data_IF_993501052945
#
_entry.id   IF_993501052945
#
_cell.length_a   1.000
_cell.length_b   1.000
_cell.length_c   1.000
_cell.angle_alpha   90.00
_cell.angle_beta   90.00
_cell.angle_gamma   90.00
#
_symmetry.space_group_name_H-M   'P 1'
#
loop_
_entity.id
_entity.type
_entity.pdbx_description
1 polymer ?
#
# COMPACT_ATOMS: atom_id res chain seq x y z
N UNK A 1 -15.95 -18.51 -38.03
CA UNK A 1 -15.47 -17.28 -36.61
C UNK A 1 -14.51 -17.38 -35.69
N UNK A 2 -13.10 -17.45 -36.07
CA UNK A 2 -12.48 -17.90 -34.70
C UNK A 2 -12.51 -16.45 -33.68
N UNK A 3 -12.43 -16.89 -32.39
CA UNK A 3 -13.12 -16.08 -31.27
C UNK A 3 -12.02 -15.06 -31.34
N UNK A 4 -11.86 -14.60 -30.54
CA UNK A 4 -10.98 -13.18 -30.55
C UNK A 4 -10.30 -14.00 -29.77
N UNK A 5 -8.87 -13.64 -30.00
CA UNK A 5 -7.65 -13.62 -28.23
C UNK A 5 -8.51 -13.35 -27.64
N UNK A 6 -8.41 -14.03 -26.57
CA UNK A 6 -8.14 -13.66 -24.82
C UNK A 6 -7.44 -13.55 -23.84
N UNK A 7 -7.31 -12.86 -23.48
CA UNK A 7 -6.23 -11.68 -22.55
C UNK A 7 -6.87 -12.17 -21.28
N UNK A 8 -6.13 -12.76 -20.30
CA UNK A 8 -6.54 -12.76 -19.06
C UNK A 8 -5.44 -11.92 -18.09
N UNK A 9 -5.74 -10.78 -17.20
CA UNK A 9 -4.94 -9.61 -16.64
C UNK A 9 -5.38 -10.33 -15.02
N UNK A 10 -4.32 -10.43 -14.44
CA UNK A 10 -4.78 -10.96 -12.88
C UNK A 10 -3.98 -9.64 -12.19
N UNK A 11 -4.52 -8.25 -11.69
CA UNK A 11 -4.26 -7.64 -10.47
C UNK A 11 -4.57 -6.18 -11.41
N UNK A 12 -5.54 -5.23 -10.91
CA UNK A 12 -5.85 -4.08 -11.41
C UNK A 12 -5.22 -2.72 -10.76
N UNK A 13 -4.15 -3.31 -10.57
CA UNK A 13 -2.67 -2.20 -10.30
C UNK A 13 -2.13 -1.59 -11.65
N UNK A 14 -1.06 -0.81 -10.84
CA UNK A 14 -0.86 0.12 -11.84
C UNK A 14 -0.40 -0.46 -13.69
N UNK A 15 0.45 -1.55 -13.11
CA UNK A 15 0.70 -2.53 -14.41
C UNK A 15 -0.25 -2.91 -14.92
N UNK A 16 -1.55 -4.30 -14.22
CA UNK A 16 -2.69 -4.38 -14.45
C UNK A 16 -3.41 -3.42 -15.52
N UNK A 17 -4.00 -2.30 -15.04
CA UNK A 17 -5.04 -1.31 -15.41
C UNK A 17 -4.20 -0.30 -16.97
N UNK A 18 -3.04 -0.26 -16.87
CA UNK A 18 -2.37 0.33 -17.86
C UNK A 18 -2.14 -0.70 -19.29
N UNK A 19 -2.06 -2.19 -18.99
CA UNK A 19 -2.02 -3.18 -19.86
C UNK A 19 -3.47 -3.29 -20.58
N UNK A 20 -4.72 -3.12 -20.04
CA UNK A 20 -6.21 -3.19 -20.05
C UNK A 20 -6.06 -2.05 -21.25
N UNK A 21 -6.39 -1.14 -20.55
CA UNK A 21 -6.14 0.24 -20.95
C UNK A 21 -5.40 0.68 -22.59
N UNK A 22 -4.23 0.19 -22.19
CA UNK A 22 -3.52 -0.04 -23.63
C UNK A 22 -4.01 -1.24 -24.95
N UNK A 23 -4.73 -2.55 -24.60
CA UNK A 23 -5.32 -3.18 -25.34
C UNK A 23 -7.02 -2.26 -25.45
N UNK A 24 -7.35 -1.31 -25.27
CA UNK A 24 -8.41 -1.08 -25.18
C UNK A 24 -8.86 -1.13 -27.01
N UNK A 25 -8.07 -0.81 -28.29
CA UNK A 25 -8.65 -0.56 -29.54
C UNK A 25 -7.94 -1.47 -30.29
N UNK A 26 -7.55 -2.93 -29.36
CA UNK A 26 -7.23 -3.87 -30.17
C UNK A 26 -8.30 -5.25 -30.65
N UNK A 27 -8.47 -5.87 -31.70
CA UNK A 27 -9.21 -6.97 -31.40
C UNK A 27 -9.16 -8.49 -30.57
N UNK A 28 -8.97 -8.30 -29.65
CA UNK A 28 -8.81 -8.98 -28.33
C UNK A 28 -9.58 -8.87 -27.34
N UNK A 29 -10.53 -10.12 -27.46
CA UNK A 29 -11.27 -10.06 -25.37
C UNK A 29 -10.42 -9.76 -23.95
N UNK A 30 -10.48 -9.40 -23.35
CA UNK A 30 -9.67 -8.60 -21.92
C UNK A 30 -10.48 -9.09 -20.94
N UNK A 31 -9.95 -9.54 -19.66
CA UNK A 31 -10.45 -10.30 -18.46
C UNK A 31 -9.71 -9.42 -17.63
N UNK A 32 -10.14 -8.72 -16.27
CA UNK A 32 -9.33 -8.39 -15.53
C UNK A 32 -10.04 -8.94 -14.48
N UNK A 33 -8.80 -9.58 -13.65
CA UNK A 33 -9.46 -10.21 -12.12
C UNK A 33 -8.56 -9.14 -11.01
N UNK A 34 -9.31 -8.87 -10.43
CA UNK A 34 -8.62 -8.45 -8.86
C UNK A 34 -9.81 -8.94 -7.88
N UNK A 35 -9.14 -8.99 -6.72
CA UNK A 35 -9.86 -9.27 -5.64
C UNK A 35 -10.98 -7.74 -4.79
N UNK A 36 -9.94 -7.12 -4.96
CA UNK A 36 -10.86 -5.76 -5.30
C UNK A 36 -11.29 -4.58 -5.98
N UNK A 37 -11.80 -3.92 -5.92
CA UNK A 37 -13.39 -3.57 -6.77
C UNK A 37 -12.65 -2.10 -6.95
N UNK A 38 -11.25 -1.58 -6.59
CA UNK A 38 -10.81 -0.63 -6.83
C UNK A 38 -9.41 -0.55 -7.12
N UNK A 39 -9.15 0.46 -8.10
CA UNK A 39 -7.37 0.67 -8.31
C UNK A 39 -6.76 1.43 -6.87
N UNK A 40 -5.76 1.67 -6.44
CA UNK A 40 -5.58 1.80 -5.69
C UNK A 40 -3.96 3.05 -6.05
N UNK A 41 -4.60 4.30 -5.68
CA UNK A 41 -3.19 5.45 -6.13
C UNK A 41 -2.21 5.53 -5.06
N UNK A 42 -1.28 4.31 -4.48
CA UNK A 42 -0.61 4.00 -3.28
C UNK A 42 0.48 5.22 -2.91
N UNK A 43 0.97 6.24 -3.85
CA UNK A 43 2.01 6.86 -3.19
C UNK A 43 1.20 8.28 -2.60
N UNK A 44 0.03 8.12 -2.57
CA UNK A 44 -0.85 9.17 -1.19
C UNK A 44 -1.71 8.20 -0.43
N UNK A 45 -1.17 6.60 -0.05
CA UNK A 45 -1.53 6.17 1.10
C UNK A 45 -1.28 6.61 2.05
N UNK A 46 -0.37 6.95 2.79
CA UNK A 46 0.13 7.39 3.81
C UNK A 46 -0.68 8.63 4.10
N UNK A 47 -0.95 9.62 3.50
CA UNK A 47 -2.34 10.39 3.89
C UNK A 47 -3.55 9.95 4.03
N UNK A 48 -4.02 8.59 3.67
CA UNK A 48 -5.11 8.15 3.88
C UNK A 48 -4.77 7.90 5.53
N UNK A 49 -3.85 6.97 6.10
CA UNK A 49 -3.19 6.41 6.99
C UNK A 49 -2.99 7.41 8.05
N UNK A 50 -2.71 8.73 7.69
CA UNK A 50 -2.55 10.08 8.53
C UNK A 50 -3.92 11.42 8.68
N UNK A 51 -5.18 10.64 8.28
CA UNK A 51 -6.23 11.35 8.25
C UNK A 51 -6.18 12.49 7.52
N UNK A 52 -5.29 13.16 6.27
CA UNK A 52 -4.87 14.02 5.24
C UNK A 52 -6.01 14.13 4.58
N UNK A 53 -6.07 12.57 3.73
CA UNK A 53 -7.07 12.26 2.63
C UNK A 53 -8.37 11.42 3.28
N UNK A 54 -9.49 11.27 2.30
CA UNK A 54 -10.03 9.91 2.44
C UNK A 54 -9.65 8.98 1.43
N UNK A 55 -10.00 7.97 2.04
CA UNK A 55 -9.93 6.23 0.87
C UNK A 55 -10.52 6.58 -0.66
N UNK A 56 -11.96 7.23 -1.14
CA UNK A 56 -12.13 7.66 -1.68
C UNK A 56 -11.29 8.90 -2.58
N UNK A 57 -10.61 9.75 -2.57
CA UNK A 57 -9.89 10.36 -3.64
C UNK A 57 -8.51 9.94 -3.78
N UNK A 58 -8.03 8.46 -3.76
CA UNK A 58 -6.90 7.98 -4.19
C UNK A 58 -7.84 6.71 -4.49
N UNK A 59 -8.35 5.92 -4.50
CA UNK A 59 -9.22 5.12 -4.97
C UNK A 59 -10.08 5.10 -5.81
N UNK A 60 -10.03 4.16 -7.08
CA UNK A 60 -10.73 4.75 -7.82
C UNK A 60 -11.58 3.05 -9.04
N UNK A 61 -12.70 2.76 -8.50
CA UNK A 61 -13.35 2.03 -8.63
C UNK A 61 -12.90 0.97 -10.49
N UNK A 62 -12.58 -0.04 -10.16
CA UNK A 62 -12.09 -0.12 -11.47
C UNK A 62 -12.68 -0.41 -12.71
N UNK A 63 -13.66 -0.77 -12.57
CA UNK A 63 -14.96 -0.62 -13.72
C UNK A 63 -15.29 0.66 -13.99
N UNK A 64 -15.23 1.45 -13.58
CA UNK A 64 -15.27 3.04 -14.10
C UNK A 64 -14.13 3.31 -14.87
N UNK A 65 -13.14 3.16 -14.51
CA UNK A 65 -11.88 3.12 -15.37
C UNK A 65 -11.68 2.93 -16.52
N UNK A 66 -12.28 1.51 -16.84
CA UNK A 66 -12.75 0.73 -18.06
C UNK A 66 -14.36 0.95 -18.75
N UNK A 67 -14.80 1.75 -18.26
CA UNK A 67 -16.30 1.92 -18.59
C UNK A 67 -16.74 2.03 -20.22
N UNK A 68 -15.77 2.65 -20.72
CA UNK A 68 -15.87 2.71 -21.94
C UNK A 68 -14.78 1.80 -23.33
N UNK A 69 -14.44 1.02 -22.28
CA UNK A 69 -13.85 0.15 -23.19
C UNK A 69 -14.70 -1.59 -23.43
N UNK A 70 -14.74 -1.55 -24.58
CA UNK A 70 -16.03 -2.76 -25.44
C UNK A 70 -15.46 -3.70 -24.81
N UNK A 71 -13.83 -4.09 -24.86
CA UNK A 71 -13.44 -5.34 -25.09
C UNK A 71 -12.88 -6.00 -24.16
N UNK A 72 -13.96 -5.25 -22.80
CA UNK A 72 -13.10 -5.56 -21.15
C UNK A 72 -13.96 -5.78 -20.69
N UNK A 73 -13.92 -6.99 -19.58
CA UNK A 73 -14.81 -7.60 -18.30
C UNK A 73 -13.55 -7.96 -17.32
N UNK A 74 -14.83 -7.40 -16.36
CA UNK A 74 -13.79 -6.68 -14.87
C UNK A 74 -14.24 -8.12 -13.58
N UNK A 75 -13.75 -8.92 -13.46
CA UNK A 75 -13.93 -10.25 -12.22
C UNK A 75 -13.28 -9.35 -11.12
N UNK A 76 -14.65 -9.23 -10.10
CA UNK A 76 -13.74 -9.02 -8.77
C UNK A 76 -14.00 -10.29 -8.05
N UNK A 77 -12.76 -11.28 -8.05
CA UNK A 77 -12.65 -12.73 -7.38
C UNK A 77 -10.81 -12.19 -7.40
N UNK A 78 -10.55 -13.42 -6.24
CA UNK A 78 -9.39 -13.80 -6.30
C UNK A 78 -8.76 -15.18 -6.99
N UNK A 79 -7.42 -14.85 -7.48
CA UNK A 79 -6.87 -16.10 -7.96
C UNK A 79 -6.35 -17.55 -7.17
N UNK A 80 -6.92 -18.41 -7.18
CA UNK A 80 -6.57 -19.15 -6.28
C UNK A 80 -4.93 -20.49 -6.79
N UNK A 81 -5.28 -20.37 -8.21
CA UNK A 81 -4.45 -21.20 -8.92
C UNK A 81 -3.87 -20.80 -10.08
N UNK A 82 -2.59 -21.01 -10.82
CA UNK A 82 -2.38 -21.13 -12.27
C UNK A 82 -2.93 -22.66 -12.52
N UNK A 83 -3.05 -23.00 -14.16
CA UNK A 83 -2.92 -24.08 -14.79
C UNK A 83 -2.25 -23.73 -15.68
N UNK A 84 -1.21 -23.43 -15.99
CA UNK A 84 -0.30 -22.98 -17.10
C UNK A 84 0.01 -23.90 -18.46
N UNK A 85 -0.18 -25.13 -18.46
CA UNK A 85 -0.36 -25.97 -19.16
C UNK A 85 -1.63 -26.16 -19.99
N UNK A 86 -2.78 -26.01 -19.33
CA UNK A 86 -4.02 -25.82 -20.24
C UNK A 86 -4.32 -24.63 -20.22
N UNK A 87 -3.65 -23.78 -19.83
CA UNK A 87 -3.66 -22.18 -20.25
C UNK A 87 -4.96 -21.41 -19.42
N UNK A 88 -5.28 -22.14 -18.04
CA UNK A 88 -6.42 -21.44 -17.42
C UNK A 88 -5.87 -20.89 -16.60
N UNK A 89 -6.58 -19.93 -15.89
CA UNK A 89 -6.43 -18.88 -14.43
C UNK A 89 -7.87 -19.74 -13.08
N UNK A 90 -7.16 -20.16 -12.40
CA UNK A 90 -8.49 -20.65 -11.72
C UNK A 90 -8.66 -19.45 -10.49
N UNK A 91 -9.85 -19.22 -10.02
CA UNK A 91 -10.31 -18.64 -8.98
C UNK A 91 -10.79 -18.70 -8.01
N UNK A 92 -10.88 -18.59 -6.29
CA UNK A 92 -11.23 -18.91 -5.42
C UNK A 92 -12.99 -19.31 -5.67
N UNK A 93 -13.76 -18.85 -6.30
CA UNK A 93 -15.01 -19.62 -6.21
C UNK A 93 -15.25 -20.83 -7.45
N UNK A 94 -14.01 -21.64 -7.79
CA UNK A 94 -13.28 -22.61 -7.84
C UNK A 94 -14.26 -22.66 -9.68
N UNK A 95 -14.44 -21.26 -10.35
CA UNK A 95 -14.67 -20.85 -11.81
C UNK A 95 -12.69 -21.17 -12.38
N UNK A 96 -12.74 -21.44 -13.79
CA UNK A 96 -11.59 -21.34 -14.64
C UNK A 96 -11.65 -20.14 -15.75
N UNK A 97 -11.03 -19.66 -15.72
CA UNK A 97 -10.66 -18.64 -17.27
C UNK A 97 -9.62 -18.85 -18.00
N UNK A 98 -9.75 -19.37 -19.48
CA UNK A 98 -8.81 -19.81 -20.04
C UNK A 98 -8.29 -18.26 -21.22
N UNK A 99 -7.30 -18.89 -21.66
CA UNK A 99 -6.58 -17.84 -21.92
C UNK A 99 -5.55 -17.88 -23.24
N UNK A 100 -5.52 -17.13 -24.13
CA UNK A 100 -4.48 -17.23 -25.12
C UNK A 100 -3.27 -16.37 -24.58
N UNK A 101 -3.36 -15.03 -24.04
CA UNK A 101 -1.81 -14.27 -23.06
C UNK A 101 -2.52 -14.40 -21.36
N UNK A 102 -1.80 -14.37 -20.98
CA UNK A 102 -1.25 -14.33 -19.39
C UNK A 102 -1.01 -13.15 -18.93
N UNK A 103 -1.58 -12.03 -18.16
CA UNK A 103 -0.43 -10.73 -17.49
C UNK A 103 -0.65 -10.97 -15.92
N UNK A 104 0.18 -11.20 -14.98
CA UNK A 104 0.11 -11.80 -13.82
C UNK A 104 0.74 -10.42 -13.28
N UNK A 105 -0.17 -9.48 -12.85
CA UNK A 105 0.49 -8.19 -12.15
C UNK A 105 -0.05 -8.17 -10.89
N UNK A 106 0.21 -8.42 -9.84
CA UNK A 106 -0.70 -8.80 -8.32
C UNK A 106 0.34 -7.61 -7.30
N UNK A 107 1.64 -7.55 -8.02
CA UNK A 107 2.40 -6.49 -6.81
C UNK A 107 2.82 -7.07 -6.28
N UNK A 108 3.18 -6.70 -4.42
CA UNK A 108 3.87 -6.81 -3.86
C UNK A 108 2.89 -7.05 -2.22
N UNK A 109 3.24 -7.45 -1.02
CA UNK A 109 2.86 -7.23 0.06
C UNK A 109 4.01 -7.04 1.22
N UNK A 110 3.78 -6.76 2.21
CA UNK A 110 4.56 -6.56 3.14
C UNK A 110 5.74 -8.08 3.78
N UNK A 111 6.74 -7.00 3.93
CA UNK A 111 8.09 -8.39 4.24
C UNK A 111 8.39 -8.07 6.40
N UNK A 112 8.30 -9.04 6.91
CA UNK A 112 8.64 -8.84 7.86
C UNK A 112 9.88 -9.76 8.59
N UNK A 113 10.48 -9.70 7.21
CA UNK A 113 12.45 -10.38 7.42
C UNK A 113 12.10 -12.00 8.36
N UNK A 114 11.37 -12.95 8.04
CA UNK A 114 10.44 -13.97 9.16
C UNK A 114 10.07 -13.86 10.08
N UNK A 115 9.63 -12.44 10.35
CA UNK A 115 8.66 -12.43 11.77
C UNK A 115 7.01 -12.05 11.60
N UNK A 116 6.58 -12.91 10.84
CA UNK A 116 5.27 -12.74 10.54
C UNK A 116 4.39 -12.67 11.47
N UNK A 117 4.61 -12.78 13.08
CA UNK A 117 4.23 -12.18 14.40
C UNK A 117 3.79 -11.22 14.16
N UNK A 118 4.76 -10.29 13.89
CA UNK A 118 4.78 -8.85 13.97
C UNK A 118 3.79 -8.18 13.38
N UNK A 119 3.47 -8.66 12.56
CA UNK A 119 1.97 -7.98 11.55
C UNK A 119 1.19 -7.65 12.41
N UNK A 120 0.43 -8.30 13.49
CA UNK A 120 -0.42 -8.01 14.25
C UNK A 120 -0.11 -6.82 15.27
N UNK A 121 1.02 -6.52 15.53
CA UNK A 121 1.57 -5.33 16.80
C UNK A 121 1.96 -3.86 15.03
N UNK A 122 2.67 -4.26 14.69
CA UNK A 122 3.42 -3.48 13.33
C UNK A 122 2.26 -3.11 12.36
N UNK A 123 0.98 -2.86 11.83
CA UNK A 123 0.89 -2.77 10.41
C UNK A 123 1.75 -2.26 9.17
N UNK A 124 1.90 -2.43 8.54
CA UNK A 124 2.17 -2.08 6.97
C UNK A 124 1.35 -1.75 6.31
N UNK A 125 2.00 -0.60 5.39
CA UNK A 125 0.88 0.27 4.33
C UNK A 125 1.36 -0.04 2.96
N UNK A 126 -0.17 -0.57 2.39
CA UNK A 126 -0.03 -1.31 1.40
C UNK A 126 -1.04 -1.42 0.39
N UNK A 127 -2.61 -1.46 1.56
CA UNK A 127 -4.06 -1.61 1.25
C UNK A 127 -4.78 -0.45 1.80
N UNK A 128 -6.01 -0.02 1.31
CA UNK A 128 -7.12 0.79 2.06
C UNK A 128 -7.15 0.46 3.05
N UNK A 129 -7.15 -0.83 3.55
CA UNK A 129 -7.45 -1.28 5.07
C UNK A 129 -6.53 -1.13 5.57
N UNK A 130 -5.09 -1.14 5.64
CA UNK A 130 -4.30 -0.79 6.29
C UNK A 130 -3.84 0.42 6.63
N UNK A 131 -4.41 1.55 5.73
CA UNK A 131 -4.20 2.24 5.97
C UNK A 131 -5.09 3.06 6.98
N UNK A 132 -6.37 2.18 6.86
CA UNK A 132 -7.88 2.63 8.13
C UNK A 132 -7.27 2.20 9.39
N UNK A 133 -6.73 1.11 9.37
CA UNK A 133 -6.14 0.66 10.76
C UNK A 133 -4.90 1.62 11.09
N UNK A 134 -3.82 2.17 10.52
CA UNK A 134 -2.63 2.94 11.62
C UNK A 134 -3.77 4.21 11.19
N UNK A 135 -4.67 4.67 10.99
CA UNK A 135 -5.48 5.92 10.80
C UNK A 135 -5.75 5.65 12.52
N UNK A 136 -6.51 4.37 12.53
CA UNK A 136 -7.75 4.15 14.02
C UNK A 136 -6.30 4.22 14.81
N UNK A 137 -5.50 3.22 15.21
CA UNK A 137 -4.64 3.09 16.05
C UNK A 137 -3.89 4.80 16.28
N UNK A 138 -3.34 5.40 15.50
CA UNK A 138 -2.99 6.64 15.68
C UNK A 138 -4.05 7.84 16.64
N UNK A 139 -5.28 7.62 16.14
CA UNK A 139 -6.12 8.32 16.62
C UNK A 139 -6.95 7.85 18.39
N UNK A 140 -6.82 6.70 18.10
CA UNK A 140 -7.38 5.90 19.45
C UNK A 140 -6.18 6.43 21.02
N UNK A 141 -4.59 6.09 20.15
CA UNK A 141 -3.18 6.25 20.84
C UNK A 141 -4.14 7.87 21.59
N UNK A 142 -4.19 8.78 21.06
CA UNK A 142 -4.45 9.83 21.22
C UNK A 142 -5.65 10.30 22.54
N UNK A 143 -7.12 9.64 22.17
CA UNK A 143 -8.08 9.49 23.19
C UNK A 143 -7.72 8.73 24.13
N UNK A 144 -6.72 7.69 24.14
CA UNK A 144 -6.73 6.91 25.29
C UNK A 144 -5.30 7.49 25.77
N UNK A 145 -4.73 8.18 25.70
CA UNK A 145 -3.82 9.21 26.42
C UNK A 145 -4.49 9.97 27.03
N UNK A 146 -5.49 10.56 26.32
CA UNK A 146 -6.23 12.14 26.84
C UNK A 146 -6.78 11.37 28.64
N UNK A 147 -7.11 9.96 28.68
CA UNK A 147 -8.12 9.45 29.55
C UNK A 147 -7.33 8.76 30.64
N UNK A 148 -5.90 8.39 30.40
CA UNK A 148 -4.66 7.50 31.01
C UNK A 148 -4.60 8.49 31.99
N UNK A 149 -4.70 7.96 33.64
CA UNK A 149 -3.85 8.52 34.50
C UNK A 149 -2.27 8.27 34.74
N UNK A 150 -2.01 7.15 34.41
CA UNK A 150 -0.55 6.56 34.85
C UNK A 150 0.51 7.12 33.70
N UNK A 151 1.05 7.88 34.30
CA UNK A 151 2.13 8.57 33.13
C UNK A 151 3.03 7.89 32.60
N UNK A 152 3.18 6.24 32.85
CA UNK A 152 4.94 5.56 31.88
C UNK A 152 3.51 4.88 30.89
N UNK A 153 2.30 4.81 31.41
CA UNK A 153 0.83 4.49 30.20
C UNK A 153 1.13 5.18 29.22
N UNK A 154 0.75 6.51 29.61
CA UNK A 154 0.43 7.39 28.78
C UNK A 154 1.57 7.89 27.40
N UNK A 155 2.71 8.03 28.51
CA UNK A 155 3.84 8.67 27.70
C UNK A 155 4.08 7.38 26.43
N UNK A 156 3.99 6.05 26.65
CA UNK A 156 3.72 4.75 25.83
C UNK A 156 2.50 4.93 25.00
N UNK A 157 1.53 5.48 24.67
CA UNK A 157 0.04 5.64 23.75
C UNK A 157 1.20 6.96 23.35
N UNK A 158 1.43 7.74 23.63
CA UNK A 158 1.93 8.86 23.21
C UNK A 158 3.20 8.94 22.34
N UNK A 159 3.79 7.67 22.13
CA UNK A 159 5.19 7.19 21.36
C UNK A 159 4.95 6.35 20.45
N UNK A 160 4.89 6.77 19.29
CA UNK A 160 5.42 6.10 17.99
C UNK A 160 6.27 6.07 17.46
N UNK A 161 6.36 4.74 16.74
CA UNK A 161 7.70 3.89 16.36
C UNK A 161 7.60 3.80 15.10
N UNK A 162 7.86 4.32 14.12
CA UNK A 162 8.04 4.11 12.63
C UNK A 162 9.35 2.79 12.15
N UNK A 163 9.29 1.86 11.61
CA UNK A 163 10.37 1.20 11.30
C UNK A 163 10.08 0.79 9.79
N UNK A 164 11.53 1.51 9.32
CA UNK A 164 12.12 1.30 8.26
C UNK A 164 11.95 2.98 7.89
N UNK A 165 13.14 3.31 6.86
CA UNK A 165 13.38 4.26 6.86
C UNK A 165 13.51 4.90 5.39
N UNK A 166 13.15 3.70 4.71
CA UNK A 166 12.14 4.14 2.99
C UNK A 166 11.33 5.19 2.94
N UNK A 167 11.33 5.24 1.78
CA UNK A 167 9.90 6.47 1.52
C UNK A 167 8.54 6.41 2.15
N UNK A 168 8.19 5.39 2.07
CA UNK A 168 6.64 5.33 3.24
C UNK A 168 6.75 5.57 4.87
N UNK A 169 8.69 4.75 5.26
CA UNK A 169 8.41 5.60 6.52
C UNK A 169 9.24 6.81 6.88
N UNK A 170 9.93 7.45 5.92
CA UNK A 170 9.93 9.11 5.90
C UNK A 170 8.37 9.67 5.88
N UNK A 171 7.81 9.11 4.74
CA UNK A 171 6.33 10.08 4.52
C UNK A 171 5.31 9.78 6.03
N UNK A 172 5.54 8.54 6.15
CA UNK A 172 4.49 8.18 7.67
C UNK A 172 4.51 9.13 8.64
N UNK A 173 6.64 9.05 9.38
CA UNK A 173 6.70 9.90 10.64
C UNK A 173 6.73 11.34 10.45
N UNK A 174 6.79 11.68 8.98
CA UNK A 174 6.52 12.85 8.83
C UNK A 174 5.05 13.50 9.00
N UNK A 175 4.27 13.00 8.47
CA UNK A 175 2.53 13.26 8.31
C UNK A 175 2.20 13.26 10.42
N UNK A 176 2.81 11.79 10.69
CA UNK A 176 2.61 11.67 12.29
C UNK A 176 2.95 13.04 13.31
N UNK A 177 4.27 13.63 12.87
CA UNK A 177 4.71 14.93 13.51
C UNK A 177 3.43 16.13 13.14
N UNK A 178 3.28 16.17 12.01
CA UNK A 178 2.08 17.18 11.30
C UNK A 178 0.98 16.88 12.23
N UNK A 179 0.70 15.61 12.08
CA UNK A 179 -0.86 15.19 13.24
C UNK A 179 -0.51 16.29 14.54
N UNK A 180 0.25 15.28 15.01
CA UNK A 180 0.51 15.64 16.69
C UNK A 180 0.87 17.38 17.02
N UNK A 181 1.38 17.93 16.00
CA UNK A 181 2.20 19.53 16.34
C UNK A 181 1.15 20.35 15.89
N UNK A 182 0.30 19.78 14.50
CA UNK A 182 -0.52 21.18 14.19
C UNK A 182 -1.97 20.46 14.16
N UNK A 183 -2.60 19.64 13.62
CA UNK A 183 -3.45 18.79 13.49
C UNK A 183 -4.71 18.90 14.83
N UNK A 184 -3.87 18.05 15.93
CA UNK A 184 -4.38 17.76 17.30
C UNK A 184 -4.04 18.79 18.24
N UNK A 185 -3.36 19.69 17.96
CA UNK A 185 -2.45 20.48 19.05
C UNK A 185 -3.65 21.20 20.01
N UNK A 186 -4.68 21.20 19.58
CA UNK A 186 -5.94 22.25 20.23
C UNK A 186 -7.37 21.36 20.54
N UNK A 187 -6.84 19.87 20.49
CA UNK A 187 -8.33 19.20 20.51
C UNK A 187 -8.45 18.78 21.97
N UNK A 188 -6.82 18.49 22.63
CA UNK A 188 -6.94 17.68 23.60
C UNK A 188 -6.85 18.64 24.70
N UNK A 189 -7.62 18.00 25.62
CA UNK A 189 -7.69 18.94 26.90
C UNK A 189 -6.65 18.43 28.47
N UNK A 190 -6.61 17.46 28.63
CA UNK A 190 -5.44 16.85 29.37
C UNK A 190 -3.97 16.49 29.06
N UNK A 191 -4.35 16.42 27.64
CA UNK A 191 -3.03 15.77 26.86
C UNK A 191 -2.44 17.40 25.94
N UNK A 192 -1.08 17.30 26.21
CA UNK A 192 -0.72 17.92 24.89
C UNK A 192 -0.11 16.96 23.48
N UNK A 193 -0.70 17.06 22.80
CA UNK A 193 -0.65 16.03 21.14
C UNK A 193 0.87 17.06 20.65
N UNK A 194 1.22 17.96 20.94
CA UNK A 194 2.69 18.47 20.87
C UNK A 194 3.75 17.64 21.54
N UNK A 195 3.66 16.75 22.71
CA UNK A 195 4.29 16.37 23.45
C UNK A 195 4.84 14.81 22.72
N UNK A 196 3.74 14.28 22.12
CA UNK A 196 3.90 12.56 21.60
C UNK A 196 5.40 13.09 20.95
N UNK A 197 6.13 11.64 21.01
CA UNK A 197 7.59 11.17 20.34
C UNK A 197 7.08 10.32 19.61
N UNK A 198 7.72 10.17 18.37
CA UNK A 198 7.85 10.39 16.89
C UNK A 198 9.30 9.57 16.49
N UNK A 199 9.77 8.57 16.73
CA UNK A 199 10.58 7.89 16.28
C UNK A 199 10.84 7.00 14.63
N UNK A 200 11.65 7.52 14.23
CA UNK A 200 11.91 6.97 12.79
C UNK A 200 13.17 5.81 13.08
N UNK A 201 13.05 4.42 13.00
CA UNK A 201 13.96 3.22 13.08
C UNK A 201 14.28 3.14 11.55
N UNK A 202 15.89 3.35 11.56
CA UNK A 202 16.41 2.43 10.41
C UNK A 202 17.39 1.38 10.34
N UNK A 203 17.40 0.50 9.50
CA UNK A 203 18.74 -0.24 9.86
C UNK A 203 20.08 0.23 9.63
N UNK A 204 19.80 0.96 8.43
CA UNK A 204 21.43 1.37 7.62
C UNK A 204 21.60 2.45 8.29
N UNK A 205 22.46 3.06 7.58
CA UNK A 205 23.60 4.36 8.32
C UNK A 205 22.55 5.81 7.94
N UNK A 206 21.40 5.54 7.07
CA UNK A 206 20.76 6.52 6.70
C UNK A 206 19.33 6.44 6.28
N UNK A 207 18.58 7.52 6.02
CA UNK A 207 17.38 7.27 5.80
C UNK A 207 17.59 7.15 4.25
N UNK A 208 16.32 6.96 3.99
CA UNK A 208 16.51 6.90 2.09
C UNK A 208 17.66 6.13 1.85
N UNK A 209 17.86 5.04 1.50
CA UNK A 209 19.01 4.69 1.16
C UNK A 209 19.28 4.55 -0.24
N UNK A 210 18.45 4.27 -0.99
CA UNK A 210 18.33 4.27 -2.34
C UNK A 210 18.69 5.93 -3.25
N UNK A 211 18.60 6.94 -2.33
CA UNK A 211 18.59 8.38 -3.23
C UNK A 211 20.07 8.49 -2.64
N UNK A 212 20.69 10.04 -3.50
CA UNK A 212 21.66 10.26 -2.95
C UNK A 212 21.95 11.01 -2.14
N UNK A 213 23.25 10.69 -1.53
CA UNK A 213 23.15 10.49 0.33
C UNK A 213 23.20 12.59 0.66
N UNK A 214 23.59 13.52 -0.16
CA UNK A 214 22.81 14.59 0.06
C UNK A 214 21.87 14.67 0.69
N UNK A 215 20.63 14.21 -0.31
CA UNK A 215 19.20 14.10 -0.45
C UNK A 215 18.84 13.38 0.72
N UNK A 216 19.37 12.55 1.29
CA UNK A 216 19.31 11.18 2.10
C UNK A 216 19.47 12.17 3.72
N UNK A 217 20.58 13.19 3.78
CA UNK A 217 20.91 13.93 4.71
C UNK A 217 19.99 15.15 5.29
N UNK A 218 19.42 15.54 3.76
CA UNK A 218 18.53 16.45 3.36
C UNK A 218 17.01 16.35 4.02
N UNK A 219 16.83 15.01 3.81
CA UNK A 219 15.53 14.36 4.66
C UNK A 219 15.58 14.31 5.90
N UNK A 220 16.61 13.81 6.41
CA UNK A 220 17.10 13.57 7.82
C UNK A 220 16.64 15.09 8.51
N UNK A 221 17.52 15.92 8.27
CA UNK A 221 17.45 17.28 9.05
C UNK A 221 16.22 17.59 9.14
N UNK A 222 15.23 17.52 7.42
CA UNK A 222 13.84 17.94 7.32
C UNK A 222 13.00 17.25 8.36
N UNK A 223 13.46 16.21 8.93
CA UNK A 223 12.46 14.95 9.55
C UNK A 223 12.95 15.44 11.27
N UNK A 224 14.06 16.03 11.48
CA UNK A 224 14.65 16.31 12.76
C UNK A 224 13.73 17.74 13.29
N UNK A 225 13.62 18.61 12.26
CA UNK A 225 13.27 20.15 12.15
C UNK A 225 11.40 20.29 12.55
N UNK A 226 11.12 18.94 12.03
CA UNK A 226 9.71 18.82 12.00
C UNK A 226 9.19 17.86 13.64
N UNK A 227 10.46 17.48 14.08
CA UNK A 227 10.47 16.78 15.49
C UNK A 227 10.38 15.29 15.42
N UNK A 228 10.86 14.43 14.41
CA UNK A 228 11.03 13.21 14.58
C UNK A 228 12.61 13.23 15.37
N UNK A 229 12.46 12.11 16.07
CA UNK A 229 13.73 11.29 16.08
C UNK A 229 13.94 10.70 15.36
N UNK A 230 14.85 10.24 14.35
CA UNK A 230 15.60 9.76 13.40
C UNK A 230 16.90 9.01 14.29
N UNK A 231 16.67 7.72 14.11
CA UNK A 231 17.72 6.20 14.77
C UNK A 231 18.09 5.77 13.35
N UNK A 232 19.42 5.52 13.01
CA UNK A 232 20.00 5.33 11.65
C UNK A 232 21.15 4.34 12.69
N UNK A 233 21.72 2.82 11.61
CA UNK A 233 21.78 1.84 12.35
C UNK A 233 21.10 1.26 13.35
N UNK A 234 19.66 1.11 13.71
CA UNK A 234 18.95 0.70 14.63
C UNK A 234 18.49 -0.42 14.16
N UNK A 235 18.36 -1.41 13.63
CA UNK A 235 17.71 -3.03 13.87
C UNK A 235 17.05 -3.32 14.86
N UNK A 236 15.97 -3.92 14.42
CA UNK A 236 14.75 -3.71 15.44
C UNK A 236 14.71 -5.53 15.55
N UNK A 237 14.68 -5.92 16.73
CA UNK A 237 14.95 -7.22 17.20
C UNK A 237 14.00 -7.71 17.47
N UNK A 238 13.00 -6.94 18.08
CA UNK A 238 11.74 -7.66 18.77
C UNK A 238 10.77 -6.90 18.73
N UNK A 239 9.16 -6.68 18.18
CA UNK A 239 8.00 -6.13 17.91
C UNK A 239 6.72 -6.80 18.95
N UNK A 240 6.63 -6.19 19.86
CA UNK A 240 5.53 -6.79 20.58
C UNK A 240 4.31 -5.69 21.08
N UNK A 241 3.14 -5.93 22.25
CA UNK A 241 2.38 -5.34 22.23
C UNK A 241 2.72 -3.93 22.74
N UNK A 242 4.14 -3.86 23.87
CA UNK A 242 4.37 -2.80 24.50
C UNK A 242 5.28 -2.35 23.85
N UNK A 243 6.07 -2.69 22.73
CA UNK A 243 6.58 -1.61 21.66
C UNK A 243 7.86 -2.60 21.13
N UNK A 244 8.89 -1.78 20.80
CA UNK A 244 10.00 -2.26 20.25
C UNK A 244 11.49 -2.72 20.83
N UNK A 245 12.43 -3.44 20.56
CA UNK A 245 12.91 -4.30 21.44
C UNK A 245 14.75 -3.51 19.94
N UNK A 246 15.33 -2.60 20.44
CA UNK A 246 17.10 -2.05 19.55
C UNK A 246 17.59 -2.26 20.49
N UNK A 247 19.24 -2.94 19.81
CA UNK A 247 19.89 -2.70 20.18
C UNK A 247 20.27 -3.27 22.18
N UNK A 248 18.89 -4.37 21.96
CA UNK A 248 18.31 -4.76 23.56
C UNK A 248 17.86 -3.83 24.44
N UNK A 249 17.79 -2.28 23.82
CA UNK A 249 17.21 -1.18 24.88
C UNK A 249 15.59 -1.66 24.03
N UNK A 250 14.76 -1.20 25.31
CA UNK A 250 13.20 -1.88 25.30
C UNK A 250 13.32 0.20 25.04
N UNK A 251 11.90 0.36 23.98
CA UNK A 251 11.38 1.19 23.53
C UNK A 251 9.78 1.24 23.71
N UNK A 252 9.32 1.49 24.70
CA UNK A 252 7.91 1.34 25.27
C UNK A 252 7.03 2.46 24.37
N UNK A 253 6.06 1.51 23.12
CA UNK A 253 5.07 2.28 22.19
C UNK A 253 4.02 1.41 21.89
N UNK A 254 2.92 1.95 22.35
CA UNK A 254 1.69 1.34 21.90
C UNK A 254 1.11 1.32 20.34
N UNK A 255 2.05 2.14 19.68
CA UNK A 255 1.68 2.53 18.26
C UNK A 255 3.19 2.32 17.36
N UNK A 256 3.04 0.77 16.65
CA UNK A 256 4.34 0.86 16.01
C UNK A 256 3.93 0.46 14.40
N UNK A 257 4.56 1.01 13.58
CA UNK A 257 4.20 1.19 12.24
C UNK A 257 5.15 0.51 11.23
N UNK A 258 4.91 -0.05 10.34
CA UNK A 258 5.37 -0.82 9.39
C UNK A 258 5.97 -0.54 8.24
N UNK A 259 7.25 0.50 8.31
CA UNK A 259 7.85 0.94 6.82
C UNK A 259 8.63 0.01 6.23
N UNK A 260 8.95 -0.88 6.66
CA UNK A 260 10.13 -1.27 6.18
C UNK A 260 10.01 -3.06 5.22
N UNK A 261 10.53 -3.22 4.13
CA UNK A 261 10.46 -4.41 3.48
C UNK A 261 9.38 -4.93 2.32
N UNK A 262 9.44 -5.49 1.31
CA UNK A 262 7.73 -5.66 0.80
C UNK A 262 8.68 -6.88 0.22
N UNK A 263 7.64 -8.05 -0.23
CA UNK A 263 8.27 -9.30 -0.57
C UNK A 263 7.21 -9.48 -1.84
N UNK A 264 7.56 -9.98 -2.64
CA UNK A 264 5.94 -10.34 -3.90
C UNK A 264 4.90 -11.45 -3.13
N UNK A 265 4.03 -10.68 -4.31
CA UNK A 265 2.22 -11.93 -3.61
C UNK A 265 2.70 -13.07 -3.75
N UNK A 266 2.48 -13.78 -2.92
CA UNK A 266 2.72 -15.36 -2.68
C UNK A 266 2.45 -15.85 -4.43
N UNK A 267 1.18 -15.50 -5.14
CA UNK A 267 1.13 -16.15 -6.17
C UNK A 267 2.48 -15.79 -7.05
N UNK A 268 3.36 -15.71 -7.04
CA UNK A 268 4.71 -15.63 -7.76
C UNK A 268 5.21 -17.10 -7.67
N UNK A 269 4.61 -17.81 -6.48
CA UNK A 269 5.36 -19.04 -6.67
C UNK A 269 4.57 -20.15 -7.20
N UNK A 270 3.32 -19.80 -7.24
CA UNK A 270 2.39 -20.40 -8.24
C UNK A 270 2.48 -20.49 -9.72
N UNK A 271 3.49 -19.95 -10.35
CA UNK A 271 4.06 -19.57 -11.93
C UNK A 271 5.29 -20.79 -12.36
N UNK A 272 5.22 -21.17 -10.95
CA UNK A 272 7.16 -22.50 -11.45
C UNK A 272 7.81 -22.00 -12.09
N UNK A 273 8.27 -20.47 -11.67
CA UNK A 273 9.59 -19.88 -12.16
C UNK A 273 10.48 -19.54 -11.13
N UNK A 274 11.82 -18.98 -11.74
CA UNK A 274 12.75 -18.57 -11.20
C UNK A 274 12.45 -17.59 -10.38
N UNK A 275 12.90 -17.79 -8.46
CA UNK A 275 12.39 -16.47 -7.83
C UNK A 275 13.92 -15.78 -7.47
N UNK A 276 13.60 -14.23 -7.15
CA UNK A 276 14.98 -13.78 -6.45
C UNK A 276 14.59 -13.93 -4.79
N UNK A 277 15.59 -13.20 -4.20
CA UNK A 277 15.28 -13.05 -2.41
C UNK A 277 14.06 -12.59 -2.12
N UNK A 278 13.36 -11.68 -2.88
CA UNK A 278 12.79 -11.06 -2.26
C UNK A 278 11.12 -11.32 -2.91
N UNK A 279 11.22 -12.82 -3.37
CA UNK A 279 9.94 -13.58 -4.07
C UNK A 279 9.58 -13.11 -5.53
N UNK A 280 10.21 -12.21 -5.68
CA UNK A 280 9.75 -11.66 -7.33
C UNK A 280 9.93 -12.67 -8.35
N UNK A 281 9.42 -12.93 -9.55
CA UNK A 281 9.62 -13.91 -10.93
C UNK A 281 11.04 -13.19 -11.69
N UNK A 282 11.59 -13.88 -11.89
CA UNK A 282 12.40 -13.18 -12.49
C UNK A 282 11.84 -13.61 -14.28
N UNK A 283 12.55 -12.51 -14.71
CA UNK A 283 11.59 -12.19 -16.04
C UNK A 283 12.75 -12.33 -17.15
N UNK A 284 12.48 -12.87 -18.07
CA UNK A 284 13.20 -12.89 -19.58
C UNK A 284 12.92 -11.27 -19.67
N UNK A 285 13.68 -10.65 -21.27
CA UNK A 285 14.11 -8.99 -21.13
C UNK A 285 12.42 -8.60 -21.54
N UNK A 286 12.00 -9.28 -22.43
CA UNK A 286 10.23 -9.25 -22.08
C UNK A 286 9.77 -8.82 -21.82
N UNK A 287 9.49 -9.86 -20.39
CA UNK A 287 8.70 -9.33 -19.69
C UNK A 287 7.88 -10.71 -19.39
N UNK A 288 8.40 -11.48 -20.23
CA UNK A 288 7.29 -13.29 -20.22
C UNK A 288 8.22 -13.87 -19.02
N UNK A 289 7.42 -14.99 -18.87
CA UNK A 289 8.19 -15.83 -17.72
C UNK A 289 9.00 -17.01 -18.62
N UNK A 290 10.41 -17.35 -18.01
CA UNK A 290 10.71 -18.47 -18.68
C UNK A 290 10.82 -19.65 -19.31
N UNK A 291 10.88 -19.99 -20.44
CA UNK A 291 10.23 -21.07 -20.81
C UNK A 291 8.22 -21.46 -21.04
N UNK A 292 8.09 -19.76 -21.09
CA UNK A 292 6.48 -19.43 -21.28
C UNK A 292 6.54 -18.14 -23.00
N UNK A 293 5.84 -18.61 -23.53
CA UNK A 293 5.75 -17.32 -24.52
C UNK A 293 4.24 -16.68 -24.61
N UNK A 294 3.31 -16.96 -23.76
CA UNK A 294 2.38 -16.62 -23.31
C UNK A 294 1.83 -16.34 -22.20
N UNK A 295 2.74 -16.28 -20.58
CA UNK A 295 2.40 -15.90 -19.81
C UNK A 295 3.56 -14.43 -19.51
N UNK A 296 2.88 -13.81 -18.84
CA UNK A 296 4.10 -12.22 -18.49
C UNK A 296 3.93 -12.17 -16.84
N UNK A 297 4.95 -11.29 -16.57
CA UNK A 297 4.99 -10.74 -15.60
C UNK A 297 5.46 -9.44 -15.21
N UNK A 298 4.33 -8.58 -14.46
CA UNK A 298 4.90 -7.12 -13.97
C UNK A 298 4.52 -6.54 -13.15
N UNK A 299 5.38 -5.43 -12.85
CA UNK A 299 4.72 -4.34 -11.46
C UNK A 299 5.68 -4.77 -10.48
N UNK A 300 5.50 -4.82 -9.25
CA UNK A 300 6.41 -5.51 -7.85
C UNK A 300 6.57 -6.59 -7.96
N UNK A 301 5.81 -7.50 -8.58
CA UNK A 301 5.97 -8.96 -8.27
C UNK A 301 7.08 -9.09 -9.55
N UNK A 302 7.18 -8.76 -10.57
CA UNK A 302 8.45 -9.22 -11.51
C UNK A 302 10.01 -8.40 -11.50
N UNK A 303 11.10 -9.52 -11.42
CA UNK A 303 12.36 -8.93 -10.75
C UNK A 303 12.63 -8.72 -12.80
N UNK A 304 13.07 -7.33 -12.82
CA UNK A 304 13.26 -6.79 -14.43
C UNK A 304 15.15 -6.31 -13.79
N UNK A 305 15.80 -7.22 -14.82
CA UNK A 305 17.04 -6.15 -14.78
C UNK A 305 17.29 -5.16 -16.17
N UNK A 306 17.39 -4.03 -15.45
CA UNK A 306 17.99 -2.81 -16.58
C UNK A 306 19.05 -2.99 -17.98
N UNK A 307 19.54 -2.71 -18.27
CA UNK A 307 20.80 -2.06 -19.15
C UNK A 307 21.67 -2.24 -18.62
N UNK A 308 21.53 -1.50 -17.33
CA UNK A 308 22.66 -0.73 -16.66
C UNK A 308 23.44 -2.21 -15.69
N UNK A 309 22.77 -3.32 -15.58
CA UNK A 309 22.50 -4.45 -14.87
C UNK A 309 22.09 -4.18 -13.60
N UNK A 310 21.18 -3.44 -13.07
CA UNK A 310 20.80 -2.88 -12.06
C UNK A 310 19.39 -3.34 -12.30
N UNK A 311 18.66 -3.67 -10.85
CA UNK A 311 17.12 -4.30 -10.80
C UNK A 311 16.43 -2.95 -10.91
N UNK A 312 15.24 -2.98 -11.75
CA UNK A 312 14.17 -1.97 -11.93
C UNK A 312 13.41 -1.63 -10.70
N UNK A 313 13.90 -0.48 -10.13
CA UNK A 313 12.92 -0.32 -9.01
C UNK A 313 11.08 -0.88 -9.20
N UNK A 314 10.83 -1.11 -7.78
CA UNK A 314 9.45 -1.38 -7.75
C UNK A 314 9.00 -0.07 -7.48
N UNK A 315 8.62 0.78 -8.41
CA UNK A 315 7.78 1.99 -8.46
C UNK A 315 6.29 2.12 -8.91
N UNK A 316 5.32 2.73 -9.22
CA UNK A 316 4.43 2.90 -10.01
C UNK A 316 4.81 3.45 -11.34
N UNK A 317 5.65 4.10 -11.88
CA UNK A 317 6.28 4.76 -13.14
C UNK A 317 6.73 3.14 -13.73
N UNK A 318 7.48 2.60 -13.23
CA UNK A 318 8.27 1.32 -13.97
C UNK A 318 7.00 0.09 -14.14
N UNK A 319 6.19 0.01 -12.88
CA UNK A 319 4.56 -0.65 -13.26
C UNK A 319 4.05 -0.12 -14.44
N UNK A 320 3.94 0.94 -14.52
CA UNK A 320 2.89 1.45 -15.31
C UNK A 320 3.98 1.05 -17.29
N UNK A 321 4.93 1.65 -17.02
CA UNK A 321 5.46 1.10 -18.45
C UNK A 321 5.80 -0.19 -18.92
N UNK A 322 5.84 -1.13 -17.84
CA UNK A 322 5.87 -2.22 -17.79
C UNK A 322 4.36 -2.79 -18.07
N UNK A 323 3.78 -2.19 -17.90
CA UNK A 323 2.36 -2.82 -18.06
C UNK A 323 1.77 -2.45 -19.75
N UNK A 324 2.52 -1.25 -20.27
CA UNK A 324 1.81 -0.96 -21.42
C UNK A 324 3.00 -1.08 -23.03
N UNK A 325 4.29 -1.83 -22.01
CA UNK A 325 5.08 -2.97 -22.86
C UNK A 325 4.53 -4.12 -22.86
N UNK A 326 4.03 -4.95 -21.49
CA UNK A 326 3.46 -6.42 -22.03
C UNK A 326 1.87 -6.06 -23.50
N UNK A 327 1.14 -5.05 -23.00
CA UNK A 327 0.42 -4.96 -23.93
C UNK A 327 0.84 -4.97 -25.45
N UNK A 328 2.13 -4.34 -25.59
CA UNK A 328 2.36 -4.15 -27.07
C UNK A 328 2.71 -5.93 -27.02
N UNK A 329 3.74 -6.05 -26.62
CA UNK A 329 4.36 -7.92 -26.48
C UNK A 329 3.16 -8.36 -26.89
N UNK A 330 2.28 -8.85 -26.23
CA UNK A 330 1.56 -9.04 -26.40
C UNK A 330 0.45 -9.29 -27.31
N UNK A 331 0.21 -8.43 -28.02
CA UNK A 331 -0.50 -7.95 -29.51
C UNK A 331 0.28 -8.62 -31.02
N UNK A 332 2.27 -8.51 -30.47
CA UNK A 332 3.44 -8.86 -31.54
C UNK A 332 2.86 -10.21 -31.66
N UNK A 333 3.41 -10.84 -29.98
CA UNK A 333 2.80 -12.41 -30.81
C UNK A 333 2.12 -12.91 -31.03
N UNK A 334 0.22 -12.37 -30.72
CA UNK A 334 -0.82 -12.73 -31.82
C UNK A 334 -0.86 -12.12 -33.60
N UNK A 335 0.20 -11.59 -33.52
CA UNK A 335 0.41 -11.22 -35.13
C UNK A 335 1.64 -12.11 -35.53
N UNK A 336 2.45 -13.22 -34.46
CA UNK A 336 3.30 -13.95 -35.25
C UNK A 336 4.83 -12.97 -35.25
N UNK A 337 4.60 -11.72 -34.25
CA UNK A 337 5.98 -10.98 -34.89
C UNK A 337 6.84 -10.90 -33.24
N UNK A 338 7.84 -10.46 -33.63
CA UNK A 338 8.83 -10.68 -32.77
C UNK A 338 8.50 -9.73 -31.56
N UNK A 339 8.77 -10.03 -30.33
CA UNK A 339 8.98 -9.82 -28.65
C UNK A 339 9.58 -8.21 -28.98
N UNK A 340 9.50 -7.53 -28.53
CA UNK A 340 10.63 -6.23 -27.94
C UNK A 340 11.20 -6.56 -26.50
N UNK A 341 12.59 -6.14 -26.38
CA UNK A 341 13.13 -6.58 -24.54
C UNK A 341 12.68 -4.51 -24.36
N UNK A 342 12.08 -5.14 -22.81
CA UNK A 342 11.59 -4.05 -22.10
C UNK A 342 12.54 -2.82 -21.90
N UNK A 343 12.49 -1.52 -21.60
CA UNK A 343 13.47 -0.48 -21.38
C UNK A 343 13.28 0.51 -20.58
N UNK A 344 13.25 0.07 -18.99
CA UNK A 344 13.10 1.46 -18.30
C UNK A 344 13.35 2.81 -18.50
N UNK A 345 12.47 3.65 -18.48
CA UNK A 345 13.14 5.59 -18.21
C UNK A 345 12.48 6.04 -16.86
N UNK A 346 13.61 6.29 -16.53
CA UNK A 346 13.79 6.39 -14.97
C UNK A 346 13.36 7.99 -15.33
N UNK A 347 12.13 8.47 -14.55
CA UNK A 347 11.77 9.77 -14.14
C UNK A 347 12.09 10.78 -13.31
N UNK A 348 12.94 9.79 -12.21
CA UNK A 348 13.14 10.42 -11.04
C UNK A 348 12.67 9.95 -9.95
N UNK A 349 13.31 10.48 -8.95
CA UNK A 349 12.45 9.85 -7.42
C UNK A 349 11.61 10.82 -6.23
N UNK A 350 11.07 10.90 -5.91
CA UNK A 350 10.40 11.86 -4.86
C UNK A 350 9.77 11.64 -3.31
N UNK A 351 10.27 11.81 -2.55
CA UNK A 351 9.75 11.35 -1.10
C UNK A 351 9.44 12.97 -0.71
N UNK A 352 7.99 13.03 0.25
CA UNK A 352 7.76 14.41 1.03
C UNK A 352 8.16 13.84 2.58
N UNK A 353 8.22 15.07 3.26
CA UNK A 353 8.52 14.63 4.68
C UNK A 353 7.45 15.37 5.38
N UNK A 354 6.73 16.54 4.69
CA UNK A 354 5.77 17.25 5.07
C UNK A 354 5.18 18.26 4.37
N UNK A 355 4.38 19.11 4.53
CA UNK A 355 4.27 20.40 4.51
C UNK A 355 5.19 21.79 3.99
N UNK A 356 5.25 21.39 2.54
CA UNK A 356 6.57 22.26 1.97
C UNK A 356 8.09 21.78 2.12
N UNK A 357 7.93 20.52 2.90
CA UNK A 357 9.17 19.50 3.23
C UNK A 357 9.05 18.03 2.04
N UNK A 358 10.45 18.36 0.93
CA UNK A 358 10.54 16.91 0.40
C UNK A 358 11.85 17.04 -0.31
N UNK A 359 12.45 15.69 -1.16
CA UNK A 359 13.52 15.62 -1.36
C UNK A 359 13.31 14.80 -2.64
N UNK A 360 14.04 14.80 -3.71
CA UNK A 360 14.07 14.06 -5.15
C UNK A 360 14.91 14.42 -5.80
N UNK A 361 15.37 13.63 -6.96
CA UNK A 361 16.38 12.94 -8.11
C UNK A 361 15.32 13.51 -9.30
N UNK A 362 15.17 14.35 -9.80
CA UNK A 362 15.02 14.36 -11.29
C UNK A 362 15.40 14.39 -12.27
N UNK A 363 16.28 13.38 -13.10
CA UNK A 363 16.72 13.32 -14.53
C UNK A 363 18.47 13.33 -13.33
N UNK A 364 18.93 14.31 -13.46
CA UNK A 364 20.36 14.63 -11.99
C UNK A 364 20.20 15.87 -11.53
N UNK A 365 19.07 16.51 -11.40
CA UNK A 365 18.98 17.22 -10.34
C UNK A 365 18.14 16.89 -9.59
N UNK A 366 18.83 17.71 -7.75
CA UNK A 366 18.76 17.26 -6.78
C UNK A 366 18.06 18.35 -6.48
N UNK A 367 16.60 18.11 -5.78
CA UNK A 367 15.61 19.06 -5.32
C UNK A 367 15.30 18.90 -3.56
N UNK A 368 15.31 19.84 -2.83
CA UNK A 368 14.99 20.25 -1.71
C UNK A 368 14.14 20.90 -1.08
N UNK A 369 13.42 20.69 -0.23
CA UNK A 369 12.33 21.74 0.20
C UNK A 369 11.45 22.01 -0.33
N UNK A 370 11.11 23.39 -0.67
CA UNK A 370 9.73 23.40 -0.98
C UNK A 370 9.40 23.18 -2.57
N UNK A 371 10.59 23.29 -3.18
CA UNK A 371 11.11 23.44 -4.92
C UNK A 371 10.39 21.76 -4.96
N UNK A 372 11.10 20.75 -4.33
CA UNK A 372 10.60 19.07 -3.99
C UNK A 372 9.53 19.06 -3.86
N UNK A 373 8.95 20.01 -3.30
CA UNK A 373 8.01 19.67 -1.92
C UNK A 373 6.56 19.97 -3.62
N UNK A 374 6.56 21.21 -4.00
CA UNK A 374 5.82 21.63 -5.66
C UNK A 374 6.00 20.33 -6.44
N UNK A 375 7.16 20.09 -6.81
CA UNK A 375 7.62 19.17 -7.57
C UNK A 375 6.59 17.66 -7.39
N UNK A 376 6.97 17.15 -6.09
CA UNK A 376 5.93 16.12 -5.82
C UNK A 376 4.63 15.82 -5.65
N UNK A 377 3.69 17.90 -5.57
CA UNK A 377 2.74 18.11 -5.66
C UNK A 377 2.16 17.88 -6.97
N UNK A 378 3.11 18.65 -7.78
CA UNK A 378 2.59 18.14 -9.47
C UNK A 378 2.51 17.06 -10.17
N UNK A 379 3.36 16.38 -9.71
CA UNK A 379 3.64 14.89 -10.07
C UNK A 379 2.48 13.91 -9.71
N UNK A 380 2.34 14.05 -8.73
CA UNK A 380 1.46 12.95 -7.69
C UNK A 380 -0.17 13.81 -8.14
N UNK A 381 -0.29 14.96 -8.56
CA UNK A 381 -1.79 15.12 -9.24
C UNK A 381 -2.14 14.90 -10.74
N UNK A 382 -0.84 14.83 -10.95
CA UNK A 382 -0.41 14.73 -12.54
C UNK A 382 -1.06 13.16 -12.77
N UNK A 383 -0.60 12.27 -12.08
CA UNK A 383 -0.70 10.70 -12.06
C UNK A 383 -1.93 10.22 -11.64
N UNK A 384 -2.76 10.88 -10.69
CA UNK A 384 -3.48 11.11 -9.91
C UNK A 384 -4.57 10.38 -10.98
N UNK A 385 -5.80 9.29 -10.91
CA UNK A 385 -6.67 8.54 -11.67
C UNK A 385 -7.49 9.11 -11.23
N UNK A 386 -8.73 9.95 -12.18
CA UNK A 386 -9.79 10.64 -12.54
C UNK A 386 -9.92 12.25 -12.32
N UNK A 387 -10.77 13.10 -13.23
CA UNK A 387 -10.63 14.75 -13.07
C UNK A 387 -11.02 14.99 -11.54
N UNK A 388 -12.13 14.45 -11.11
CA UNK A 388 -12.69 13.94 -10.03
C UNK A 388 -11.93 14.30 -8.66
N UNK A 389 -11.25 13.04 -8.90
CA UNK A 389 -10.43 12.80 -7.63
C UNK A 389 -9.11 13.94 -7.48
N UNK A 390 -8.66 14.56 -8.27
CA UNK A 390 -7.46 15.44 -8.69
C UNK A 390 -8.23 16.84 -7.97
N UNK A 391 -9.29 17.48 -8.56
CA UNK A 391 -10.10 18.66 -7.93
C UNK A 391 -9.98 18.48 -6.70
N UNK A 392 -10.73 17.16 -5.83
CA UNK A 392 -10.78 16.93 -4.60
C UNK A 392 -9.47 16.90 -3.91
N UNK A 393 -8.45 16.30 -4.06
CA UNK A 393 -6.86 16.61 -3.48
C UNK A 393 -6.82 17.65 -3.58
N UNK A 394 -7.09 18.52 -4.87
CA UNK A 394 -6.13 20.05 -4.91
C UNK A 394 -7.01 20.23 -3.73
N UNK A 395 -8.50 20.86 -3.66
CA UNK A 395 -9.28 21.53 -2.67
C UNK A 395 -8.99 21.22 -1.40
N UNK A 396 -9.10 20.05 -1.00
CA UNK A 396 -8.38 19.35 0.36
C UNK A 396 -7.41 19.42 0.45
N UNK A 397 -6.11 19.50 -0.12
CA UNK A 397 -4.49 19.97 -0.30
C UNK A 397 -4.48 22.06 0.29
N UNK A 398 -5.68 22.23 -0.32
CA UNK A 398 -5.45 23.79 -0.24
C UNK A 398 -5.90 24.55 0.49
N UNK A 399 -7.01 23.26 1.64
CA UNK A 399 -8.42 23.62 2.60
C UNK A 399 -6.95 23.21 3.70
N UNK A 400 -6.42 22.06 3.68
CA UNK A 400 -5.67 21.42 5.30
C UNK A 400 -4.09 22.41 4.52
N UNK A 401 -3.59 23.52 3.79
CA UNK A 401 -2.40 24.00 3.41
C UNK A 401 -3.22 25.41 4.47
N UNK A 402 -4.55 26.12 4.34
CA UNK A 402 -4.76 27.02 4.94
C UNK A 402 -4.77 27.01 6.42
N UNK A 403 -5.71 26.21 7.02
CA UNK A 403 -6.37 25.83 8.09
C UNK A 403 -5.91 24.81 9.05
N UNK A 404 -4.48 23.84 8.07
CA UNK A 404 -4.42 22.76 9.26
C UNK A 404 -5.60 21.60 9.49
N UNK A 405 -6.37 21.86 9.08
CA UNK A 405 -7.63 21.31 9.22
C UNK A 405 -7.53 19.95 8.75
N UNK A 406 -7.56 18.75 8.97
CA UNK A 406 -7.86 17.18 8.24
C UNK A 406 -9.28 16.67 8.18
N UNK A 407 -9.65 16.84 7.50
CA UNK A 407 -11.53 16.42 7.82
C UNK A 407 -10.99 14.47 7.63
N UNK A 408 -10.79 14.19 7.62
CA UNK A 408 -10.85 12.77 7.81
C UNK A 408 -10.10 12.10 8.98
N UNK A 409 -10.75 12.80 10.37
CA UNK A 409 -10.36 11.88 11.38
C UNK A 409 -10.98 11.33 12.15
N UNK A 410 -12.05 10.11 11.61
CA UNK A 410 -12.50 9.29 11.98
C UNK A 410 -12.30 8.57 12.13
N UNK A 411 -12.43 7.49 13.73
CA UNK A 411 -12.42 6.36 14.12
C UNK A 411 -13.52 5.71 13.19
N UNK A 412 -13.33 4.90 12.88
CA UNK A 412 -13.82 4.05 12.16
C UNK A 412 -13.30 2.08 12.18
N UNK A 413 -13.99 1.26 12.93
CA UNK A 413 -13.84 -0.15 13.19
C UNK A 413 -13.51 -0.60 12.28
N UNK A 414 -12.38 -1.42 12.03
CA UNK A 414 -12.37 -2.18 10.56
C UNK A 414 -12.90 -3.59 10.80
N UNK A 415 -13.30 -4.56 9.87
CA UNK A 415 -13.76 -5.68 10.10
C UNK A 415 -13.27 -7.14 11.42
N UNK A 416 -11.73 -6.73 10.85
CA UNK A 416 -11.02 -7.60 11.84
C UNK A 416 -11.05 -7.17 13.62
N UNK A 417 -11.09 -5.97 13.70
CA UNK A 417 -11.50 -5.31 14.65
C UNK A 417 -12.53 -5.71 15.20
N UNK A 418 -13.63 -5.71 14.65
CA UNK A 418 -14.95 -6.18 15.10
C UNK A 418 -14.91 -7.35 15.60
N UNK A 419 -14.53 -8.25 14.52
CA UNK A 419 -14.19 -9.82 14.96
C UNK A 419 -13.26 -10.28 16.26
N UNK A 420 -12.46 -9.17 16.37
CA UNK A 420 -11.59 -9.41 17.85
C UNK A 420 -12.38 -9.03 19.06
N UNK A 421 -13.63 -7.69 18.93
CA UNK A 421 -14.16 -7.08 20.02
C UNK A 421 -15.60 -8.58 20.11
N UNK A 422 -15.96 -9.60 19.23
CA UNK A 422 -16.68 -10.54 18.63
C UNK A 422 -16.29 -11.26 19.74
N UNK A 423 -15.08 -12.06 19.21
CA UNK A 423 -14.47 -13.17 19.69
C UNK A 423 -14.02 -12.93 21.32
N UNK A 424 -13.83 -11.69 21.76
CA UNK A 424 -13.26 -11.64 23.17
C UNK A 424 -15.04 -11.48 24.31
N UNK A 425 -15.84 -10.70 23.28
CA UNK A 425 -17.31 -10.68 23.60
C UNK A 425 -17.93 -12.04 24.16
N UNK A 426 -17.63 -13.24 23.59
CA UNK A 426 -18.22 -14.37 23.71
C UNK A 426 -16.94 -15.23 24.56
N UNK A 427 -15.80 -14.98 24.54
CA UNK A 427 -14.85 -15.47 25.44
C UNK A 427 -14.90 -14.86 26.93
N UNK A 428 -15.89 -13.66 27.26
CA UNK A 428 -16.08 -13.06 28.40
C UNK A 428 -17.31 -12.21 29.05
N UNK A 429 -18.43 -13.28 28.52
CA UNK A 429 -19.68 -13.18 28.45
C UNK A 429 -20.02 -11.87 29.95
N UNK A 430 -19.60 -12.38 30.75
CA UNK A 430 -19.98 -11.12 31.71
C UNK A 430 -19.09 -10.00 31.94
N UNK A 431 -18.70 -9.43 31.08
CA UNK A 431 -17.99 -8.05 30.80
C UNK A 431 -19.19 -7.87 29.94
N UNK A 432 -20.23 -6.33 30.55
CA UNK A 432 -21.36 -5.74 29.52
C UNK A 432 -21.17 -5.27 28.08
N UNK A 433 -19.85 -6.15 27.95
CA UNK A 433 -19.70 -5.50 26.54
C UNK A 433 -20.50 -6.32 25.29
N UNK A 434 -21.45 -7.63 25.97
CA UNK A 434 -22.33 -8.22 25.22
C UNK A 434 -23.67 -7.96 24.77
N UNK A 435 -24.18 -6.58 25.77
CA UNK A 435 -24.94 -5.61 25.58
C UNK A 435 -25.01 -4.65 24.76
N UNK A 436 -23.80 -4.49 24.35
CA UNK A 436 -23.45 -2.90 23.38
C UNK A 436 -23.39 -3.93 22.46
N UNK A 437 -23.11 -5.04 21.58
CA UNK A 437 -22.62 -5.72 20.90
C UNK A 437 -23.98 -6.10 20.35
N UNK A 438 -24.88 -6.71 21.17
CA UNK A 438 -26.33 -7.42 20.45
C UNK A 438 -27.07 -6.14 20.02
N UNK A 439 -27.19 -4.91 20.49
CA UNK A 439 -27.60 -3.32 20.09
C UNK A 439 -27.52 -3.34 18.78
N UNK A 440 -25.92 -2.79 18.91
CA UNK A 440 -25.34 -2.56 17.63
C UNK A 440 -25.79 -3.81 16.33
N UNK A 441 -25.18 -4.54 16.52
CA UNK A 441 -26.15 -5.67 15.73
C UNK A 441 -27.47 -5.50 15.29
N UNK A 442 -27.86 -5.40 16.26
CA UNK A 442 -29.40 -5.42 15.97
C UNK A 442 -30.06 -4.08 15.19
N UNK A 443 -28.79 -3.21 14.69
CA UNK A 443 -29.25 -2.06 14.20
C UNK A 443 -28.24 -2.53 12.48
N UNK A 444 -28.01 -3.21 12.20
CA UNK A 444 -27.49 -3.84 10.84
C UNK A 444 -28.93 -4.22 10.01
N UNK A 445 -28.80 -3.73 8.98
CA UNK A 445 -30.67 -4.62 8.02
C UNK A 445 -29.74 -5.55 7.70
N UNK A 446 -30.56 -6.48 7.39
CA UNK A 446 -30.31 -7.54 6.67
C UNK A 446 -28.84 -8.92 7.44
N UNK A 447 -28.94 -8.89 8.55
CA UNK A 447 -27.92 -10.17 9.12
C UNK A 447 -29.07 -10.94 9.24
N UNK A 448 -28.76 -12.38 8.24
CA UNK A 448 -29.31 -13.79 8.56
C UNK A 448 -29.08 -14.48 9.96
N UNK A 449 -29.64 -14.20 10.57
CA UNK A 449 -29.73 -15.25 12.14
C UNK A 449 -29.00 -16.96 11.97
N UNK A 450 -27.70 -17.18 12.53
CA UNK A 450 -27.16 -18.03 12.72
C UNK A 450 -28.97 -19.16 13.71
N UNK A 451 -28.89 -19.89 12.53
CA UNK A 451 -30.03 -21.31 13.00
C UNK A 451 -29.18 -21.86 14.72
N UNK A 452 -30.07 -22.13 15.58
CA UNK A 452 -29.62 -22.70 16.94
C UNK A 452 -28.72 -24.74 16.43
N UNK A 453 -27.55 -24.68 17.51
CA UNK A 453 -27.28 -26.42 17.12
C UNK A 453 -28.69 -27.11 17.05
N UNK A 454 -28.71 -27.99 16.17
CA UNK A 454 -29.73 -29.20 16.32
C UNK A 454 -29.73 -29.86 17.43
N UNK A 455 -30.48 -29.60 18.68
CA UNK A 455 -30.00 -30.73 19.54
C UNK A 455 -31.08 -31.67 19.59
N UNK A 456 -30.83 -32.85 18.46
CA UNK A 456 -31.36 -34.02 18.63
C UNK A 456 -30.46 -35.15 19.10
N UNK A 457 -30.51 -35.93 19.58
CA UNK A 457 -29.75 -37.64 20.07
C UNK A 457 -28.52 -37.50 19.73
#
# INVERSE_FOLDING_TARGET
MESAPHIVIVGAGFAGLHCARALRRSPVQVTLVDRHNHHLFQPLLYQVATAGLNPADIAFPARRFVRRQKNLDVVLDEVAAFDLDRRQVVLANGKSLRYDQLLVATGATHSYFGHPEWARFAPGLKTLEDALEIRRRILVAFEEADGEEDAAAREALLTFVVVGGGPTGVELAGALAEIARHTLASEFRRIDPRSARILLLESVPRVLPTYPPDLSEAARRQLVSAGVEVRTGALVEGIDEGGVTVHGERISARTVLWGAGVAASPLARALGAPLDRAGRVEVNPDLTVPGRNDVYVAGDLAHVVGKDGRAVPGVAQAAIQQGRHVARNMLRTLHGEPRAPFRYRDKGTLATIGRGRAVGEVRRLHLSGAVAWLAWLFVHLYFLIGFRNRVMVILQWAWAYVTYGRGARLIVDTAEHWQLLVDEAVEHPDAGALAAVRESARRVPGAERPRPPDTRH
#
